data_IF_656006493869
#
_entry.id   IF_656006493869
#
_cell.length_a   1.000
_cell.length_b   1.000
_cell.length_c   1.000
_cell.angle_alpha   90.00
_cell.angle_beta   90.00
_cell.angle_gamma   90.00
#
_symmetry.space_group_name_H-M   'P 1'
#
loop_
_entity.id
_entity.type
_entity.pdbx_description
1 polymer ?
#
# COMPACT_ATOMS: atom_id res chain seq x y z
N UNK A 1 -2.35 22.02 -13.68
CA UNK A 1 -1.02 21.69 -12.53
C UNK A 1 -2.07 21.56 -11.21
N UNK A 2 -1.40 20.60 -10.78
CA UNK A 2 -2.22 20.62 -9.15
C UNK A 2 -1.22 21.34 -8.03
N UNK A 3 -2.16 22.00 -7.15
CA UNK A 3 -1.53 22.94 -6.57
C UNK A 3 -1.18 22.52 -5.47
N UNK A 4 -0.38 22.17 -4.72
CA UNK A 4 -0.12 21.47 -3.26
C UNK A 4 -0.49 22.38 -2.20
N UNK A 5 -0.99 24.08 -2.57
CA UNK A 5 -1.35 24.78 -1.63
C UNK A 5 -3.00 24.22 -1.12
N UNK A 6 -3.46 23.28 -1.74
CA UNK A 6 -5.14 23.04 -1.56
C UNK A 6 -4.54 22.08 -0.69
N UNK A 7 -3.18 21.14 -0.31
CA UNK A 7 -3.36 20.28 0.99
C UNK A 7 -3.15 21.12 2.20
N UNK A 8 -3.87 20.87 3.48
CA UNK A 8 -3.46 21.84 4.26
C UNK A 8 -1.68 21.53 4.98
N UNK A 9 -1.71 22.71 5.82
CA UNK A 9 -0.16 22.86 6.31
C UNK A 9 0.18 21.95 7.39
N UNK A 10 -1.16 21.42 8.05
CA UNK A 10 -0.45 19.91 9.08
C UNK A 10 -0.35 19.36 8.49
N UNK A 11 -0.62 18.88 6.84
CA UNK A 11 -0.91 17.23 6.52
C UNK A 11 0.47 17.54 6.09
N UNK A 12 0.83 18.20 5.10
CA UNK A 12 2.22 18.89 4.60
C UNK A 12 3.89 18.48 5.50
N UNK A 13 3.33 19.03 6.97
CA UNK A 13 4.40 18.86 7.54
C UNK A 13 4.21 17.67 8.77
N UNK A 14 2.88 17.40 8.58
CA UNK A 14 3.08 15.89 9.36
C UNK A 14 3.86 14.50 8.24
N UNK A 15 3.60 14.87 7.02
CA UNK A 15 4.11 13.69 5.66
C UNK A 15 5.83 14.03 5.80
N UNK A 16 6.10 15.69 5.69
CA UNK A 16 7.51 15.33 5.74
C UNK A 16 8.33 15.57 6.70
N UNK A 17 7.59 15.19 7.92
CA UNK A 17 8.55 15.26 9.69
C UNK A 17 8.80 13.53 9.28
N UNK A 18 7.50 12.78 9.04
CA UNK A 18 8.40 11.32 8.84
C UNK A 18 8.71 10.78 8.27
N UNK A 19 8.69 11.49 6.73
CA UNK A 19 9.71 10.85 5.57
C UNK A 19 11.08 11.26 5.96
N UNK A 20 11.28 12.42 6.89
CA UNK A 20 12.43 12.89 7.19
C UNK A 20 13.33 11.84 8.40
N UNK A 21 12.99 11.32 8.79
CA UNK A 21 12.73 11.00 9.65
C UNK A 21 14.22 9.51 9.28
N UNK A 22 13.02 8.95 8.02
CA UNK A 22 13.90 8.08 7.50
C UNK A 22 14.74 8.36 6.39
N UNK A 23 15.26 9.55 5.98
CA UNK A 23 16.02 9.64 5.23
C UNK A 23 15.59 10.47 4.02
N UNK A 24 14.31 10.47 3.73
CA UNK A 24 13.37 10.64 2.57
C UNK A 24 12.87 12.15 2.80
N UNK A 25 13.78 13.51 1.75
CA UNK A 25 13.46 14.48 1.67
C UNK A 25 12.22 14.58 0.51
N UNK A 26 11.38 15.50 0.69
CA UNK A 26 10.27 16.08 -0.11
C UNK A 26 10.27 17.52 -0.31
N UNK A 27 10.23 18.07 -2.08
CA UNK A 27 10.18 18.95 -2.25
C UNK A 27 8.47 19.63 -1.71
N UNK A 28 8.93 20.37 -1.48
CA UNK A 28 7.57 21.51 -1.20
C UNK A 28 6.52 22.20 -1.81
N UNK A 29 6.76 22.45 -2.89
CA UNK A 29 6.28 23.21 -4.37
C UNK A 29 6.28 21.60 -5.16
N UNK A 30 6.99 20.50 -5.63
CA UNK A 30 6.44 19.95 -6.53
C UNK A 30 5.81 18.35 -5.57
N UNK A 31 5.97 18.09 -4.76
CA UNK A 31 5.74 17.10 -3.55
C UNK A 31 6.31 15.96 -4.06
N UNK A 32 8.00 16.12 -4.83
CA UNK A 32 8.66 15.21 -5.58
C UNK A 32 9.32 14.36 -3.77
N UNK A 33 10.18 13.32 -4.06
CA UNK A 33 10.77 12.93 -3.14
C UNK A 33 11.84 12.64 -3.69
N UNK A 34 13.38 12.32 -2.63
CA UNK A 34 14.67 11.97 -3.02
C UNK A 34 15.25 11.40 -1.58
N UNK A 35 15.97 10.50 -2.00
CA UNK A 35 17.02 9.95 -0.64
C UNK A 35 17.86 11.18 0.30
N UNK A 36 18.08 11.60 0.88
CA UNK A 36 19.06 12.22 1.34
C UNK A 36 20.52 11.67 1.40
N UNK A 37 21.79 12.19 0.82
CA UNK A 37 22.61 11.75 0.53
C UNK A 37 23.35 11.12 1.72
N UNK A 38 24.12 10.25 1.94
CA UNK A 38 24.97 9.70 3.53
C UNK A 38 23.48 8.87 3.99
N UNK A 39 22.20 9.28 4.00
CA UNK A 39 21.37 8.25 4.65
C UNK A 39 21.62 7.02 4.74
N UNK A 40 21.60 6.33 5.38
CA UNK A 40 21.26 4.44 5.51
C UNK A 40 19.82 3.98 5.39
N UNK A 41 19.80 2.56 4.73
CA UNK A 41 18.68 2.46 5.05
C UNK A 41 18.07 2.08 6.15
N UNK A 42 16.86 2.33 6.54
CA UNK A 42 16.24 2.09 7.75
C UNK A 42 16.25 0.93 8.42
N UNK A 43 16.63 1.26 10.30
CA UNK A 43 17.02 -0.20 10.93
C UNK A 43 15.42 -0.78 10.54
N UNK A 44 15.61 -1.93 10.88
CA UNK A 44 14.81 -3.10 10.65
C UNK A 44 15.15 -4.57 11.93
N UNK A 45 14.06 -4.02 12.68
CA UNK A 45 15.01 -5.19 13.90
C UNK A 45 13.90 -6.79 14.08
N UNK A 46 12.79 -6.97 13.11
CA UNK A 46 12.18 -7.87 12.97
C UNK A 46 13.10 -9.08 12.50
N UNK A 47 12.73 -10.30 12.64
CA UNK A 47 13.75 -10.76 11.47
C UNK A 47 13.38 -11.12 9.89
N UNK A 48 11.47 -10.56 9.66
CA UNK A 48 11.80 -10.88 8.47
C UNK A 48 9.94 -9.90 8.46
N UNK A 49 9.86 -9.20 6.99
CA UNK A 49 8.45 -8.37 6.87
C UNK A 49 8.16 -9.43 5.48
N UNK A 50 6.53 -9.77 5.51
CA UNK A 50 6.59 -10.43 4.23
C UNK A 50 4.98 -9.83 4.25
N UNK A 51 4.24 -9.15 2.83
CA UNK A 51 3.28 -9.09 2.85
C UNK A 51 2.35 -9.76 2.26
N UNK A 52 0.90 -9.44 1.78
CA UNK A 52 -0.24 -10.39 1.12
C UNK A 52 -0.88 -9.10 1.37
N UNK A 53 -1.83 -9.16 -0.73
CA UNK A 53 -2.76 -8.51 -0.91
C UNK A 53 -3.82 -8.68 -0.66
N UNK A 54 -4.75 -7.73 -0.24
CA UNK A 54 -6.36 -8.30 0.10
C UNK A 54 -6.92 -9.26 -1.20
N UNK A 55 -7.81 -9.89 -1.10
CA UNK A 55 -8.37 -10.94 -2.21
C UNK A 55 -9.15 -9.70 -3.51
N UNK A 56 -8.86 -10.42 -4.82
CA UNK A 56 -9.07 -9.82 -5.54
C UNK A 56 -10.56 -9.23 -5.61
N UNK A 57 -10.62 -8.13 -5.57
CA UNK A 57 -12.34 -7.54 -5.64
C UNK A 57 -12.94 -7.40 -7.06
N UNK A 58 -13.95 -7.93 -7.17
CA UNK A 58 -15.04 -7.21 -8.77
C UNK A 58 -14.92 -6.14 -9.26
N UNK A 59 -14.26 -4.71 -8.53
CA UNK A 59 -14.48 -3.92 -8.89
C UNK A 59 -12.35 -3.82 -9.45
N UNK A 60 -11.81 -4.18 -9.24
CA UNK A 60 -10.51 -4.59 -9.21
C UNK A 60 -10.45 -5.37 -10.26
N UNK A 61 -11.15 -6.10 -10.55
CA UNK A 61 -11.57 -7.11 -11.95
C UNK A 61 -11.72 -6.79 -12.96
N UNK A 62 -12.28 -5.69 -12.65
CA UNK A 62 -13.09 -4.54 -14.21
C UNK A 62 -12.07 -3.17 -14.61
N UNK A 63 -10.76 -3.42 -13.48
CA UNK A 63 -9.68 -1.85 -13.60
C UNK A 63 -10.30 -0.82 -12.88
N UNK A 64 -11.00 -0.84 -12.15
CA UNK A 64 -11.85 0.05 -11.51
C UNK A 64 -11.14 0.80 -10.02
N UNK A 65 -11.25 2.02 -10.12
CA UNK A 65 -11.03 2.67 -8.44
C UNK A 65 -11.80 2.05 -7.48
N UNK A 66 -11.29 1.42 -6.42
CA UNK A 66 -12.08 1.64 -5.20
C UNK A 66 -11.58 2.67 -4.09
N UNK A 67 -12.23 2.61 -3.38
CA UNK A 67 -12.49 3.60 -2.31
C UNK A 67 -12.51 2.88 -0.81
N UNK A 68 -12.00 3.25 0.04
CA UNK A 68 -11.75 2.34 1.63
C UNK A 68 -13.92 2.10 2.20
N UNK A 69 -14.30 3.54 1.30
CA UNK A 69 -15.79 3.16 2.28
C UNK A 69 -16.81 2.41 1.49
N UNK A 70 -16.19 2.18 0.31
CA UNK A 70 -17.06 0.81 -0.67
C UNK A 70 -17.41 -0.16 -0.16
N UNK A 71 -18.10 -0.25 0.66
CA UNK A 71 -18.91 -2.04 1.65
C UNK A 71 -19.04 -2.79 0.25
N UNK A 72 -19.16 -2.20 -0.85
CA UNK A 72 -20.36 -3.12 -1.90
C UNK A 72 -19.18 -4.41 -2.94
N UNK A 73 -18.35 -3.80 -2.80
CA UNK A 73 -17.30 -4.34 -4.00
C UNK A 73 -17.05 -5.99 -3.17
N UNK A 74 -17.54 -7.25 -3.09
CA UNK A 74 -17.73 -8.05 -3.28
C UNK A 74 -15.83 -8.52 -3.99
N UNK A 75 -15.61 -9.76 -3.13
CA UNK A 75 -14.77 -10.44 -3.99
C UNK A 75 -15.09 -11.30 -5.08
N UNK A 76 -14.24 -11.98 -5.82
CA UNK A 76 -14.45 -12.19 -7.04
C UNK A 76 -14.15 -13.94 -6.08
N UNK A 77 -14.64 -15.17 -7.05
CA UNK A 77 -14.81 -16.31 -6.77
C UNK A 77 -13.33 -16.62 -6.70
N UNK A 78 -12.29 -16.38 -7.98
CA UNK A 78 -11.15 -16.45 -7.92
C UNK A 78 -10.49 -15.68 -6.91
N UNK A 79 -10.80 -14.90 -6.21
CA UNK A 79 -10.05 -14.15 -5.13
C UNK A 79 -10.05 -14.84 -4.11
N UNK A 80 -11.32 -15.22 -3.88
CA UNK A 80 -11.27 -16.48 -2.69
C UNK A 80 -10.56 -17.72 -2.70
N UNK A 81 -10.59 -18.25 -3.68
CA UNK A 81 -10.12 -19.51 -3.93
C UNK A 81 -8.12 -19.38 -3.81
N UNK A 82 -7.98 -17.97 -4.23
CA UNK A 82 -6.80 -17.57 -4.03
C UNK A 82 -6.07 -17.42 -2.64
N UNK A 83 -7.07 -16.41 -2.16
CA UNK A 83 -6.82 -16.55 -1.07
C UNK A 83 -7.11 -17.61 0.20
N UNK A 84 -7.60 -18.64 0.06
CA UNK A 84 -7.50 -19.75 0.29
C UNK A 84 -6.32 -20.71 0.57
N UNK A 85 -5.84 -20.80 -0.80
CA UNK A 85 -4.38 -21.14 -1.08
C UNK A 85 -3.57 -20.93 -0.77
N UNK A 86 -3.38 -19.56 -0.54
CA UNK A 86 -2.72 -18.54 0.16
C UNK A 86 -2.52 -18.86 1.98
N UNK A 87 -3.15 -18.82 2.76
CA UNK A 87 -3.72 -19.36 3.66
C UNK A 87 -3.27 -20.73 3.70
N UNK A 88 -3.36 -21.82 3.25
CA UNK A 88 -2.26 -23.11 3.48
C UNK A 88 -0.70 -22.64 3.20
N UNK A 89 -0.13 -21.78 2.39
CA UNK A 89 1.11 -21.65 1.98
C UNK A 89 1.85 -20.88 3.32
N UNK A 90 1.13 -20.25 4.02
CA UNK A 90 1.55 -19.50 4.91
C UNK A 90 2.40 -20.87 6.12
N UNK A 91 1.80 -21.41 6.27
CA UNK A 91 2.20 -22.83 7.14
C UNK A 91 3.94 -22.84 7.25
N UNK A 92 4.37 -23.24 5.44
CA UNK A 92 5.68 -22.85 5.50
C UNK A 92 6.70 -21.93 5.54
N UNK A 93 5.79 -20.52 6.31
CA UNK A 93 6.73 -19.62 6.51
C UNK A 93 6.83 -19.13 7.87
N UNK A 94 6.26 -19.82 8.87
CA UNK A 94 6.27 -19.91 10.48
C UNK A 94 6.50 -18.46 10.53
N UNK A 95 5.16 -17.65 10.51
CA UNK A 95 4.97 -15.93 10.87
C UNK A 95 4.40 -16.41 12.54
N UNK A 96 5.15 -15.47 12.80
CA UNK A 96 4.84 -15.58 14.87
C UNK A 96 3.69 -14.66 14.93
N UNK A 97 3.47 -13.40 14.00
CA UNK A 97 2.20 -12.34 13.62
C UNK A 97 1.71 -12.05 12.60
N UNK A 98 0.44 -11.75 12.51
CA UNK A 98 -0.02 -10.94 11.51
C UNK A 98 -0.32 -9.76 12.10
N UNK A 99 -0.39 -8.38 10.99
CA UNK A 99 -0.72 -7.49 11.00
C UNK A 99 -1.82 -7.09 10.27
N UNK A 100 -3.03 -6.71 10.44
CA UNK A 100 -3.56 -6.30 9.19
C UNK A 100 -4.61 -4.88 8.99
N UNK A 101 -4.66 -4.06 8.07
CA UNK A 101 -5.33 -3.29 7.86
C UNK A 101 -6.70 -3.12 8.48
N UNK A 102 -7.40 -1.86 8.51
CA UNK A 102 -8.55 -1.60 8.94
C UNK A 102 -9.55 -1.61 8.05
N UNK A 103 -9.52 -1.77 6.47
CA UNK A 103 -10.75 -1.47 5.52
C UNK A 103 -11.14 -3.02 5.38
N UNK A 104 -12.53 -2.58 4.98
CA UNK A 104 -13.49 -3.98 4.65
C UNK A 104 -12.62 -5.24 3.63
N UNK A 105 -12.12 -4.63 2.85
CA UNK A 105 -11.74 -6.05 1.79
C UNK A 105 -10.73 -6.29 2.85
N UNK A 106 -9.66 -5.65 3.27
CA UNK A 106 -9.01 -6.44 3.89
C UNK A 106 -8.65 -7.15 5.49
N UNK A 107 -9.88 -6.97 6.27
CA UNK A 107 -10.37 -7.34 6.99
C UNK A 107 -11.20 -8.35 6.75
N UNK A 108 -12.19 -8.33 5.78
CA UNK A 108 -12.50 -9.87 4.90
C UNK A 108 -11.89 -10.81 4.51
N UNK A 109 -10.10 -10.44 4.27
CA UNK A 109 -9.58 -11.33 2.92
C UNK A 109 -8.46 -12.16 4.66
N UNK A 110 -8.57 -11.21 5.70
CA UNK A 110 -7.97 -11.78 7.05
C UNK A 110 -8.58 -12.61 7.53
N UNK A 111 -10.04 -12.14 7.48
CA UNK A 111 -11.43 -13.40 8.19
C UNK A 111 -10.86 -14.87 7.32
N UNK A 112 -10.85 -14.77 5.99
CA UNK A 112 -11.02 -15.65 4.95
C UNK A 112 -9.63 -17.14 5.39
N UNK A 113 -8.49 -16.21 5.19
CA UNK A 113 -6.91 -16.61 5.83
C UNK A 113 -7.73 -17.25 7.09
N UNK A 114 -7.80 -16.52 8.23
CA UNK A 114 -8.23 -17.49 9.51
C UNK A 114 -9.22 -18.12 9.74
N UNK A 115 -10.31 -18.54 8.44
CA UNK A 115 -10.62 -20.07 8.49
C UNK A 115 -10.34 -21.08 8.39
N UNK A 116 -9.14 -21.32 8.32
CA UNK A 116 -8.15 -22.77 8.12
C UNK A 116 -7.22 -21.68 9.86
N UNK A 117 -7.05 -22.45 11.06
CA UNK A 117 -6.29 -22.29 11.95
C UNK A 117 -4.78 -22.35 11.49
N UNK A 118 -4.57 -21.08 11.87
CA UNK A 118 -2.85 -20.82 11.93
C UNK A 118 -2.51 -20.66 12.90
N UNK A 119 -0.83 -20.72 13.40
CA UNK A 119 0.07 -20.95 13.99
C UNK A 119 0.21 -19.35 14.52
N UNK A 120 -0.13 -17.94 14.28
CA UNK A 120 -0.31 -16.87 14.42
C UNK A 120 -1.26 -16.32 14.86
N UNK A 121 -1.42 -15.09 15.75
CA UNK A 121 -2.60 -14.39 15.86
C UNK A 121 -2.75 -13.01 14.90
N UNK A 122 -3.84 -12.69 14.42
CA UNK A 122 -3.95 -11.65 13.67
C UNK A 122 -4.55 -10.10 14.48
N UNK A 123 -3.02 -8.70 14.32
CA UNK A 123 -3.83 -7.76 14.84
C UNK A 123 -4.40 -6.59 14.41
N UNK A 124 -5.09 -5.79 14.25
CA UNK A 124 -5.58 -4.61 13.57
C UNK A 124 -4.68 -3.19 13.46
N UNK A 125 -4.27 -2.87 12.67
CA UNK A 125 -3.38 -1.55 12.50
C UNK A 125 -3.70 -0.93 12.02
N UNK A 126 -4.45 0.44 12.12
CA UNK A 126 -5.10 1.16 12.08
C UNK A 126 -4.26 2.15 10.50
N UNK A 127 -2.97 2.58 11.12
CA UNK A 127 -2.04 2.78 9.88
C UNK A 127 -1.57 2.07 8.88
N UNK A 128 -1.73 0.78 9.20
CA UNK A 128 -1.49 0.09 7.87
C UNK A 128 -2.92 0.17 6.70
N UNK A 129 -2.63 1.27 6.30
CA UNK A 129 -3.78 1.78 5.16
C UNK A 129 -3.36 2.51 3.82
N UNK A 130 -3.54 1.62 2.80
CA UNK A 130 -2.99 1.76 2.07
C UNK A 130 -3.57 3.13 1.05
N UNK A 131 -3.66 3.43 -0.25
CA UNK A 131 -4.53 4.93 -0.60
C UNK A 131 -5.92 4.50 -0.88
N UNK A 132 -6.54 5.64 -0.56
CA UNK A 132 -7.98 5.76 -0.49
C UNK A 132 -8.05 6.68 -1.57
N UNK A 133 -9.09 6.19 -2.83
CA UNK A 133 -8.96 6.76 -3.46
C UNK A 133 -10.84 7.43 -3.53
N UNK A 134 -11.22 7.58 -2.55
CA UNK A 134 -12.66 8.73 -2.27
C UNK A 134 -13.25 9.57 -3.81
N UNK A 135 -13.86 9.64 -4.64
CA UNK A 135 -14.12 10.82 -5.49
C UNK A 135 -13.55 9.79 -6.77
N UNK A 136 -13.04 8.65 -6.59
CA UNK A 136 -12.78 8.41 -8.14
C UNK A 136 -13.47 6.86 -8.21
N UNK A 137 -14.25 6.75 -7.43
CA UNK A 137 -14.74 5.36 -7.06
C UNK A 137 -15.47 4.83 -8.80
N UNK A 138 -15.24 3.54 -9.30
CA UNK A 138 -15.58 2.98 -9.85
C UNK A 138 -14.71 3.75 -11.55
N UNK A 139 -13.79 4.65 -11.51
CA UNK A 139 -13.34 5.08 -11.89
C UNK A 139 -12.40 4.59 -12.52
N UNK A 140 -11.73 4.10 -14.03
CA UNK A 140 -10.52 3.34 -14.51
C UNK A 140 -9.37 4.21 -14.44
N UNK A 141 -8.04 3.99 -14.66
CA UNK A 141 -7.09 4.73 -15.23
C UNK A 141 -7.53 5.64 -16.30
N UNK A 142 -8.23 5.10 -17.12
CA UNK A 142 -8.06 5.51 -18.48
C UNK A 142 -9.20 6.96 -18.58
N UNK A 143 -10.22 6.83 -17.74
CA UNK A 143 -11.48 7.53 -17.61
C UNK A 143 -10.46 8.87 -16.42
N UNK A 144 -9.63 8.58 -15.89
CA UNK A 144 -8.68 9.76 -15.18
C UNK A 144 -7.19 10.23 -16.13
N UNK A 145 -7.20 9.80 -16.99
CA UNK A 145 -5.79 10.02 -17.79
C UNK A 145 -5.88 11.56 -17.98
N UNK A 146 -7.02 12.70 -18.08
CA UNK A 146 -6.82 13.68 -18.26
C UNK A 146 -6.90 14.64 -16.99
N UNK A 147 -7.34 13.96 -15.85
CA UNK A 147 -7.47 14.51 -14.72
C UNK A 147 -6.11 14.84 -13.82
N UNK A 148 -5.86 16.26 -13.65
CA UNK A 148 -5.45 17.02 -13.02
C UNK A 148 -4.06 16.54 -11.41
N UNK A 149 -5.25 16.15 -11.18
CA UNK A 149 -5.25 15.47 -9.33
C UNK A 149 -4.34 14.24 -9.85
N UNK A 150 -4.93 13.11 -11.03
CA UNK A 150 -4.82 11.80 -11.13
C UNK A 150 -3.17 12.19 -12.02
N UNK A 151 -2.78 13.18 -12.64
CA UNK A 151 -1.42 12.81 -13.48
C UNK A 151 -0.67 13.48 -12.41
N UNK A 152 -0.96 14.21 -11.50
CA UNK A 152 0.18 14.83 -10.36
C UNK A 152 0.48 13.64 -9.48
N UNK A 153 -0.51 12.73 -8.80
CA UNK A 153 -0.11 11.77 -8.20
C UNK A 153 0.70 10.59 -8.70
N UNK A 154 0.18 10.15 -9.82
CA UNK A 154 0.50 8.88 -10.28
C UNK A 154 1.69 8.88 -11.69
N UNK A 155 1.46 9.85 -12.04
CA UNK A 155 2.37 10.19 -13.45
C UNK A 155 3.89 11.20 -12.84
N UNK A 156 3.43 12.38 -12.29
CA UNK A 156 4.32 13.24 -11.83
C UNK A 156 5.07 13.31 -10.35
N UNK A 157 4.29 11.80 -9.96
CA UNK A 157 4.77 11.34 -8.34
C UNK A 157 4.85 12.52 -7.28
N UNK A 158 4.19 12.86 -7.42
CA UNK A 158 3.83 14.47 -6.33
C UNK A 158 3.07 13.49 -5.09
N UNK A 159 4.15 13.35 -4.56
CA UNK A 159 3.37 12.53 -2.80
C UNK A 159 2.71 13.56 -2.15
N UNK A 160 2.00 14.69 -2.23
CA UNK A 160 1.08 15.89 -1.70
C UNK A 160 -0.53 15.20 -2.08
N UNK A 161 -0.23 14.95 -3.83
CA UNK A 161 -1.20 15.48 -4.30
C UNK A 161 -2.41 14.08 -3.98
N UNK A 162 -3.56 14.18 -4.25
CA UNK A 162 -4.85 13.20 -3.40
C UNK A 162 -6.37 14.09 -3.73
N UNK A 163 -7.32 13.05 -3.85
CA UNK A 163 -8.44 13.74 -4.11
C UNK A 163 -8.75 14.21 -2.71
N UNK A 164 -9.91 15.07 -2.89
CA UNK A 164 -10.51 16.07 -1.60
C UNK A 164 -10.69 15.12 -0.39
N UNK A 165 -11.15 14.08 -0.40
CA UNK A 165 -11.30 12.74 0.87
C UNK A 165 -10.08 11.69 0.15
N UNK A 166 -9.97 11.68 -0.28
CA UNK A 166 -9.18 10.69 -0.43
C UNK A 166 -7.31 10.84 0.41
N UNK A 167 -6.89 9.94 0.06
CA UNK A 167 -4.74 9.99 1.15
C UNK A 167 -3.71 9.81 -0.63
N UNK A 168 -3.02 10.29 -0.07
CA UNK A 168 -1.91 10.75 -0.62
C UNK A 168 -0.62 9.57 -0.76
N UNK A 169 0.30 9.41 -1.78
CA UNK A 169 1.55 8.87 -1.65
C UNK A 169 1.96 8.93 0.11
N UNK A 170 2.50 10.52 0.10
CA UNK A 170 3.41 10.80 1.36
C UNK A 170 2.56 10.19 2.44
N UNK A 171 1.61 10.43 2.74
CA UNK A 171 0.73 10.02 3.56
C UNK A 171 0.64 8.65 3.79
N UNK A 172 0.63 7.51 2.82
CA UNK A 172 0.64 6.02 2.98
C UNK A 172 2.33 5.74 3.28
N UNK A 173 3.30 6.34 2.85
CA UNK A 173 4.21 6.49 3.38
C UNK A 173 4.60 6.62 5.07
N UNK A 174 4.42 8.01 5.21
CA UNK A 174 4.52 8.45 6.79
C UNK A 174 3.31 7.54 7.47
N UNK A 175 2.86 6.78 7.42
CA UNK A 175 2.06 5.54 8.59
C UNK A 175 2.62 4.43 8.27
N UNK A 176 3.25 4.44 6.88
CA UNK A 176 4.73 2.81 7.12
C UNK A 176 5.50 3.21 7.54
N UNK A 177 6.22 4.07 7.98
CA UNK A 177 6.91 4.86 9.26
C UNK A 177 6.55 4.31 10.36
N UNK A 178 5.28 4.94 10.96
CA UNK A 178 4.73 4.18 11.94
C UNK A 178 4.93 2.94 12.00
N UNK A 179 4.46 2.09 11.23
CA UNK A 179 3.68 0.33 11.16
C UNK A 179 5.54 -0.09 11.54
N UNK A 180 6.43 0.55 10.97
CA UNK A 180 7.75 -0.01 10.74
C UNK A 180 8.14 0.18 12.24
N UNK A 181 7.88 1.46 13.05
CA UNK A 181 8.69 2.00 14.40
C UNK A 181 7.67 0.93 14.98
N UNK A 182 6.51 0.66 15.16
CA UNK A 182 5.42 -0.22 15.85
C UNK A 182 6.45 -1.61 15.56
N UNK A 183 7.02 -1.95 14.07
CA UNK A 183 7.65 -3.41 14.23
C UNK A 183 8.54 -3.87 14.97
N UNK A 184 9.39 -2.47 15.12
CA UNK A 184 10.93 -2.20 15.58
C UNK A 184 10.51 -2.58 16.85
N UNK A 185 9.49 -1.87 17.61
CA UNK A 185 9.66 -1.82 19.01
C UNK A 185 8.69 -3.07 19.68
N UNK A 186 7.86 -3.69 18.75
CA UNK A 186 6.86 -4.73 19.24
C UNK A 186 7.42 -6.29 19.20
N UNK A 187 7.60 -6.43 17.66
CA UNK A 187 8.57 -7.15 16.98
C UNK A 187 9.24 -7.61 16.71
N UNK A 188 10.31 -7.13 18.10
CA UNK A 188 12.05 -7.66 17.51
C UNK A 188 12.32 -8.54 17.38
N UNK A 189 13.39 -9.13 16.33
CA UNK A 189 13.20 -11.26 16.11
C UNK A 189 11.92 -11.73 15.19
N UNK A 190 10.78 -10.83 15.25
CA UNK A 190 9.52 -12.09 14.60
C UNK A 190 9.74 -11.95 13.50
N UNK A 191 8.74 -13.07 12.89
CA UNK A 191 8.53 -13.02 11.56
C UNK A 191 7.26 -12.51 11.38
N UNK A 192 7.34 -11.20 10.30
CA UNK A 192 5.97 -10.38 10.39
C UNK A 192 5.50 -10.48 9.05
N UNK A 193 3.92 -11.21 9.41
CA UNK A 193 3.06 -11.10 7.88
C UNK A 193 2.27 -9.34 7.72
N UNK A 194 2.18 -9.03 6.95
CA UNK A 194 1.24 -8.12 6.72
C UNK A 194 0.28 -8.33 6.35
N UNK A 195 -1.23 -8.18 5.82
CA UNK A 195 -2.72 -8.35 5.54
C UNK A 195 -2.72 -6.57 5.01
N UNK A 196 -2.46 -6.60 3.26
CA UNK A 196 -3.20 -5.10 3.61
C UNK A 196 -3.61 -4.76 1.99
N UNK A 197 -2.41 -3.76 1.11
CA UNK A 197 -3.05 -3.40 0.07
C UNK A 197 -1.75 -3.08 -0.97
N UNK A 198 -2.02 -3.14 -1.99
CA UNK A 198 -0.58 -3.02 -2.62
C UNK A 198 0.46 -1.73 -3.10
N UNK A 199 -0.16 0.03 -2.61
CA UNK A 199 0.62 0.69 -2.08
C UNK A 199 1.19 0.87 -0.75
N UNK A 200 0.67 0.09 0.30
CA UNK A 200 1.32 -0.46 1.53
C UNK A 200 2.57 -1.14 1.06
N UNK A 201 2.55 -1.76 0.40
CA UNK A 201 3.71 -3.06 -0.21
C UNK A 201 4.97 -1.53 -1.24
N UNK A 202 4.38 -0.98 -2.14
CA UNK A 202 5.04 -0.25 -2.51
C UNK A 202 5.75 0.67 -1.52
N UNK A 203 4.84 1.61 -1.09
CA UNK A 203 5.49 1.96 0.43
C UNK A 203 6.28 1.80 0.86
N UNK A 204 6.52 0.44 1.88
CA UNK A 204 7.41 0.00 2.51
C UNK A 204 8.75 -0.21 1.43
N UNK A 205 8.88 -0.56 0.19
CA UNK A 205 9.70 -0.60 -0.86
C UNK A 205 10.51 0.74 -0.72
N UNK A 206 9.47 2.16 -0.79
CA UNK A 206 10.19 3.45 -0.84
C UNK A 206 10.87 3.62 0.47
N UNK A 207 10.69 2.91 1.50
CA UNK A 207 11.34 3.35 3.00
C UNK A 207 12.66 2.47 2.80
N UNK A 208 12.78 1.31 2.50
CA UNK A 208 13.69 0.30 2.66
C UNK A 208 14.24 0.44 1.25
N UNK A 209 14.53 1.63 0.31
CA UNK A 209 15.43 2.10 -0.79
C UNK A 209 15.06 0.47 -1.81
N UNK A 210 14.14 0.05 -1.69
CA UNK A 210 14.32 -0.92 -2.82
C UNK A 210 13.05 -0.29 -4.15
N UNK A 211 12.85 0.80 -3.68
CA UNK A 211 12.11 1.93 -5.05
C UNK A 211 12.34 2.63 -4.93
N UNK A 212 12.03 4.13 -5.93
CA UNK A 212 12.19 5.40 -5.54
C UNK A 212 10.85 5.91 -5.54
N UNK A 213 10.15 5.87 -6.57
CA UNK A 213 8.97 5.95 -6.85
C UNK A 213 7.60 4.99 -6.84
N UNK A 214 6.19 5.41 -6.65
CA UNK A 214 5.33 4.11 -6.43
C UNK A 214 5.25 3.32 -7.91
N UNK A 215 5.51 3.49 -9.45
CA UNK A 215 5.24 3.06 -10.51
C UNK A 215 6.55 2.67 -10.98
N UNK A 216 7.89 2.73 -10.53
CA UNK A 216 9.13 2.28 -10.91
C UNK A 216 9.11 1.79 -12.36
N UNK A 217 8.08 0.25 -11.79
CA UNK A 217 7.90 -0.95 -12.70
C UNK A 217 7.23 -0.41 -14.19
N UNK A 218 6.39 0.39 -14.18
CA UNK A 218 5.58 0.77 -14.85
C UNK A 218 5.76 2.04 -16.14
N UNK A 219 5.78 2.14 -17.49
CA UNK A 219 5.85 2.91 -18.12
C UNK A 219 4.44 3.61 -17.54
N UNK A 220 4.44 4.93 -18.15
CA UNK A 220 2.73 5.91 -18.49
C UNK A 220 1.88 4.73 -18.91
N UNK A 221 2.06 4.46 -20.29
CA UNK A 221 0.87 3.64 -21.33
C UNK A 221 0.45 2.37 -20.24
N UNK A 222 1.63 1.39 -19.50
CA UNK A 222 1.43 0.47 -18.83
C UNK A 222 0.78 0.51 -17.23
N UNK A 223 0.59 1.81 -17.06
CA UNK A 223 -0.50 2.29 -15.87
C UNK A 223 -1.52 2.40 -16.08
N UNK A 224 -2.31 2.90 -17.60
CA UNK A 224 -3.22 2.76 -18.02
C UNK A 224 -3.90 1.50 -18.28
N UNK A 225 -3.02 0.21 -18.10
CA UNK A 225 -3.08 -1.29 -18.49
C UNK A 225 -2.82 -1.94 -16.69
N UNK A 226 -2.86 -1.26 -15.94
CA UNK A 226 -2.69 -1.92 -14.54
C UNK A 226 -4.21 -3.00 -14.33
N UNK A 227 -4.16 -3.86 -14.21
CA UNK A 227 -4.88 -5.03 -14.18
C UNK A 227 -4.92 -5.70 -15.16
N UNK A 228 -4.82 -5.97 -16.35
CA UNK A 228 -4.38 -6.47 -17.48
C UNK A 228 -4.19 -7.82 -16.90
N UNK A 229 -4.37 -9.23 -17.31
CA UNK A 229 -4.78 -10.35 -17.52
C UNK A 229 -3.00 -10.55 -17.01
N UNK A 230 -2.16 -10.18 -17.83
CA UNK A 230 -0.29 -10.40 -17.48
C UNK A 230 -0.24 -10.08 -16.24
N UNK A 231 -0.84 -8.72 -15.80
CA UNK A 231 -0.69 -7.70 -14.00
C UNK A 231 -1.13 -8.55 -12.77
N UNK A 232 -2.33 -8.97 -13.41
CA UNK A 232 -3.27 -9.70 -12.62
C UNK A 232 -2.79 -10.98 -11.71
N UNK A 233 -1.89 -11.86 -12.31
CA UNK A 233 -1.28 -13.10 -11.95
C UNK A 233 -0.05 -12.74 -11.18
N UNK A 234 0.27 -11.42 -11.51
CA UNK A 234 1.97 -10.99 -10.41
C UNK A 234 1.49 -10.54 -9.27
N UNK A 235 0.24 -9.78 -8.87
CA UNK A 235 -0.48 -9.24 -8.00
C UNK A 235 -1.24 -10.15 -6.93
N UNK A 236 -1.75 -10.89 -7.02
CA UNK A 236 -2.55 -11.85 -6.33
C UNK A 236 -2.28 -13.24 -6.08
N UNK A 237 -2.63 -13.93 -5.09
CA UNK A 237 -1.50 -14.89 -4.63
C UNK A 237 0.09 -15.26 -4.24
N UNK A 238 0.49 -13.94 -4.22
CA UNK A 238 2.21 -13.74 -4.16
C UNK A 238 2.20 -13.21 -2.60
N UNK A 239 2.91 -13.94 -2.02
CA UNK A 239 3.49 -13.41 -0.40
C UNK A 239 4.77 -13.13 -0.99
N UNK A 240 4.57 -11.47 -0.75
CA UNK A 240 5.71 -10.28 -0.85
C UNK A 240 6.75 -10.37 -0.17
N UNK A 241 7.77 -10.91 -0.08
CA UNK A 241 9.04 -10.63 0.97
C UNK A 241 9.18 -8.80 0.96
N UNK A 242 8.98 -8.08 2.07
CA UNK A 242 9.46 -6.87 2.26
C UNK A 242 11.04 -6.55 2.64
N UNK A 243 11.18 -7.46 3.22
CA UNK A 243 12.36 -7.53 4.45
C UNK A 243 13.09 -9.17 4.66
#
# INVERSE_FOLDING_TARGET
MFDVNTIPMSERVHITKNLLRYGIAIDQETGKIDYIPGTTIPEVRCESIYLIRHAETEAVSKHEFMCDTSNNCGFTESGIEITKKQAAELDEYNFDIALYGPIPRVVNTQLIIMERPQKFEAIKVHKLHGIDNTGWEYKSFEDLQHNPTFIAREIENNMFARTPSGTSWGMVIANCVDVLDLINEQYKGKRVLLISQGSVLRAFQILLRKRKHPWDDFTVEGMYHVGDDTNKKKNYGIIDKIY
#
